data_IF_318917463212
#
_entry.id   IF_318917463212
#
_cell.length_a   1.000
_cell.length_b   1.000
_cell.length_c   1.000
_cell.angle_alpha   90.00
_cell.angle_beta   90.00
_cell.angle_gamma   90.00
#
_symmetry.space_group_name_H-M   'P 1'
#
loop_
_entity.id
_entity.type
_entity.pdbx_description
1 polymer ?
#
# COMPACT_ATOMS: atom_id res chain seq x y z
N UNK A 1 10.95 5.11 -10.35
CA UNK A 1 11.92 6.29 -10.39
C UNK A 1 11.26 7.76 -9.38
N UNK A 2 12.09 8.07 -8.40
CA UNK A 2 11.30 8.36 -7.41
C UNK A 2 10.54 9.80 -7.71
N UNK A 3 9.11 9.94 -8.02
CA UNK A 3 8.44 10.97 -8.74
C UNK A 3 8.11 11.62 -7.84
N UNK A 4 8.26 11.48 -6.11
CA UNK A 4 7.89 12.57 -5.39
C UNK A 4 9.42 13.80 -5.10
N UNK A 5 10.70 13.24 -5.30
CA UNK A 5 11.50 14.04 -5.44
C UNK A 5 11.68 15.46 -6.02
N UNK A 6 11.16 14.67 -7.65
CA UNK A 6 11.21 15.56 -8.75
C UNK A 6 10.00 16.35 -8.65
N UNK A 7 9.32 16.53 -8.14
CA UNK A 7 7.83 17.04 -8.32
C UNK A 7 7.84 18.27 -8.54
N UNK A 8 7.73 19.19 -9.14
CA UNK A 8 7.53 20.70 -9.04
C UNK A 8 6.37 21.13 -7.96
N UNK A 9 5.41 20.01 -7.64
CA UNK A 9 4.74 20.84 -6.32
C UNK A 9 4.71 18.89 -5.14
N UNK A 10 5.39 18.69 -4.32
CA UNK A 10 5.89 17.55 -4.07
C UNK A 10 4.32 17.40 -3.50
N UNK A 11 2.84 17.31 -4.16
CA UNK A 11 1.77 17.29 -2.57
C UNK A 11 1.39 15.91 -2.53
N UNK A 12 1.00 15.33 -1.63
CA UNK A 12 0.64 14.02 -1.20
C UNK A 12 -0.33 14.58 -0.26
N UNK A 13 -1.22 13.45 -1.09
CA UNK A 13 -2.84 13.13 -0.12
C UNK A 13 -2.92 11.75 0.79
N UNK A 14 -3.13 11.94 2.03
CA UNK A 14 -3.91 10.52 2.54
C UNK A 14 -5.33 10.93 2.58
N UNK A 15 -5.67 10.28 2.05
CA UNK A 15 -7.50 9.75 1.76
C UNK A 15 -8.17 8.94 3.20
N UNK A 16 -9.17 9.49 3.78
CA UNK A 16 -9.52 8.71 4.77
C UNK A 16 -8.78 8.51 5.86
N UNK A 17 -8.22 9.49 6.46
CA UNK A 17 -7.36 9.27 7.40
C UNK A 17 -8.45 9.37 8.75
N UNK A 18 -9.74 9.14 9.04
CA UNK A 18 -10.30 8.72 9.57
C UNK A 18 -10.53 9.65 10.99
N UNK A 19 -10.88 9.02 12.41
CA UNK A 19 -10.73 10.15 13.14
C UNK A 19 -9.56 11.00 14.02
N UNK A 20 -8.42 10.96 13.36
CA UNK A 20 -7.17 11.25 13.72
C UNK A 20 -6.39 11.73 13.07
N UNK A 21 -5.60 12.74 13.05
CA UNK A 21 -4.40 13.47 12.02
C UNK A 21 -3.39 12.58 12.65
N UNK A 22 -2.79 11.55 12.58
CA UNK A 22 -1.93 10.69 12.90
C UNK A 22 -1.23 10.52 11.79
N UNK A 23 -1.94 9.61 11.00
CA UNK A 23 -1.49 9.64 9.72
C UNK A 23 -0.73 10.26 8.83
N UNK A 24 -1.41 11.50 8.30
CA UNK A 24 -1.18 12.29 7.72
C UNK A 24 0.04 12.83 8.29
N UNK A 25 -0.41 13.10 10.00
CA UNK A 25 0.77 13.64 10.35
C UNK A 25 2.21 13.09 10.35
N UNK A 26 2.13 11.64 10.24
CA UNK A 26 3.61 10.64 10.14
C UNK A 26 3.67 10.57 9.00
N UNK A 27 3.30 10.67 7.75
CA UNK A 27 3.47 11.15 6.29
C UNK A 27 4.22 12.41 5.62
N UNK A 28 3.62 13.66 6.87
CA UNK A 28 4.80 14.43 6.50
C UNK A 28 5.85 14.96 7.21
N UNK A 29 5.67 13.90 8.34
CA UNK A 29 7.66 13.86 9.34
C UNK A 29 8.31 12.76 8.50
N UNK A 30 7.64 11.72 8.07
CA UNK A 30 8.52 10.80 7.46
C UNK A 30 9.14 10.71 6.22
N UNK A 31 8.57 11.92 4.94
CA UNK A 31 8.55 12.00 3.42
C UNK A 31 9.71 13.54 3.95
N UNK A 32 9.18 14.49 4.81
CA UNK A 32 9.35 15.43 4.76
C UNK A 32 10.96 15.97 5.10
N UNK A 33 11.88 15.11 5.66
CA UNK A 33 13.14 15.43 5.58
C UNK A 33 13.78 14.82 3.60
N UNK A 34 12.71 14.21 3.12
CA UNK A 34 13.46 13.35 1.90
C UNK A 34 12.94 14.57 0.46
N UNK A 35 11.85 15.32 1.09
CA UNK A 35 11.32 15.97 -0.04
C UNK A 35 10.95 17.09 0.62
N UNK A 36 11.56 18.41 -0.55
CA UNK A 36 11.99 19.49 -0.22
C UNK A 36 10.47 20.34 -0.37
N UNK A 37 10.30 21.19 0.23
CA UNK A 37 8.66 21.73 0.17
C UNK A 37 7.56 20.46 -0.13
N UNK A 38 7.69 19.71 0.79
CA UNK A 38 6.29 18.93 1.04
C UNK A 38 4.92 19.14 1.38
N UNK A 39 4.25 18.96 0.83
CA UNK A 39 2.70 19.70 0.87
C UNK A 39 2.37 17.59 1.25
N UNK A 40 1.64 17.89 2.14
CA UNK A 40 0.10 16.57 2.54
C UNK A 40 -1.05 17.29 3.41
N UNK A 41 -1.76 17.03 2.37
CA UNK A 41 -3.34 16.95 2.72
C UNK A 41 -3.80 16.23 3.14
N UNK A 42 -4.82 15.71 4.45
CA UNK A 42 -5.81 14.79 5.02
C UNK A 42 -6.69 15.12 4.44
N UNK A 43 -8.04 14.26 3.46
CA UNK A 43 -9.14 14.70 2.90
C UNK A 43 -10.14 13.41 4.28
N UNK A 44 -10.94 13.67 4.64
CA UNK A 44 -11.72 12.92 4.85
C UNK A 44 -13.30 13.49 4.81
N UNK A 45 -14.34 12.60 4.53
CA UNK A 45 -15.48 12.64 3.86
C UNK A 45 -16.65 13.76 4.76
N UNK A 46 -16.44 12.91 6.33
CA UNK A 46 -16.64 13.56 8.00
C UNK A 46 -16.15 15.11 7.71
N UNK A 47 -17.22 16.35 7.46
CA UNK A 47 -17.01 17.42 8.43
C UNK A 47 -16.38 17.37 9.60
N UNK A 48 -17.25 16.91 10.67
CA UNK A 48 -17.04 16.99 12.06
C UNK A 48 -15.69 16.30 11.61
N UNK A 49 -14.97 15.66 11.57
CA UNK A 49 -13.69 14.75 11.71
C UNK A 49 -12.77 15.80 10.96
N UNK A 50 -13.02 16.37 10.03
CA UNK A 50 -12.09 17.83 9.72
C UNK A 50 -12.14 18.65 10.70
N UNK A 51 -13.08 19.20 11.40
CA UNK A 51 -13.31 20.62 12.10
C UNK A 51 -12.24 19.46 13.60
N UNK A 52 -12.41 18.14 14.27
CA UNK A 52 -11.78 17.91 14.81
C UNK A 52 -9.90 17.70 14.97
N UNK A 53 -9.80 17.66 13.52
CA UNK A 53 -8.24 18.05 13.90
C UNK A 53 -7.65 18.97 13.65
N UNK A 54 -8.40 20.39 13.95
CA UNK A 54 -8.02 21.91 13.02
C UNK A 54 -7.13 22.38 13.55
N UNK A 55 -6.72 21.77 14.99
CA UNK A 55 -5.53 22.22 16.02
C UNK A 55 -4.41 21.62 15.34
N UNK A 56 -3.95 20.51 14.68
CA UNK A 56 -2.73 19.64 14.09
C UNK A 56 -2.33 20.22 12.74
N UNK A 57 -3.52 21.75 11.86
CA UNK A 57 -3.19 22.05 10.69
C UNK A 57 -1.65 22.97 10.55
N UNK A 58 -0.83 22.96 9.93
CA UNK A 58 0.10 23.67 9.75
C UNK A 58 0.48 23.90 7.85
N UNK A 59 -0.15 24.64 7.41
CA UNK A 59 -0.23 24.94 5.94
C UNK A 59 0.83 25.75 6.00
N UNK A 60 1.89 25.70 4.20
CA UNK A 60 1.80 24.51 3.62
C UNK A 60 2.02 23.22 3.82
N UNK A 61 2.48 22.79 4.86
CA UNK A 61 3.47 21.78 5.06
C UNK A 61 1.92 20.32 5.24
N UNK A 62 0.54 20.83 6.55
CA UNK A 62 -0.09 19.97 6.15
C UNK A 62 -1.53 20.75 6.61
N UNK A 63 -2.15 20.07 5.75
CA UNK A 63 -3.62 20.41 5.57
C UNK A 63 -4.62 19.68 5.51
N UNK A 64 -5.83 20.11 6.01
CA UNK A 64 -7.28 18.77 6.35
C UNK A 64 -8.21 19.49 5.75
N UNK A 65 -9.08 18.60 4.72
CA UNK A 65 -9.94 18.96 3.83
C UNK A 65 -11.40 17.66 3.90
N UNK A 66 -12.15 18.48 3.74
CA UNK A 66 -13.23 17.59 3.43
C UNK A 66 -13.23 17.27 2.12
N UNK A 67 -13.38 15.79 1.52
CA UNK A 67 -13.08 15.27 0.21
C UNK A 67 -13.01 13.89 0.18
N UNK A 68 -13.63 13.36 -0.86
CA UNK A 68 -13.52 11.68 -1.07
C UNK A 68 -12.77 11.42 -2.15
N UNK A 69 -12.97 9.94 -3.10
CA UNK A 69 -12.19 10.36 -4.25
C UNK A 69 -12.00 10.61 -5.37
N UNK A 70 -12.44 11.76 -5.14
CA UNK A 70 -12.37 13.19 -6.35
C UNK A 70 -11.57 14.18 -6.09
N UNK A 71 -10.76 13.62 -4.86
CA UNK A 71 -9.06 14.27 -4.04
C UNK A 71 -9.99 16.12 -3.62
N UNK A 72 -10.90 16.30 -3.67
CA UNK A 72 -11.13 17.78 -3.52
C UNK A 72 -10.60 17.90 -4.60
N UNK A 73 -10.70 17.77 -5.53
CA UNK A 73 -10.21 18.49 -6.98
C UNK A 73 -8.80 18.84 -7.20
N UNK A 74 -7.53 18.42 -6.02
CA UNK A 74 -6.57 18.58 -6.20
C UNK A 74 -5.63 17.36 -6.90
N UNK A 75 -4.54 17.62 -7.38
CA UNK A 75 -3.48 17.49 -7.97
C UNK A 75 -2.32 16.31 -7.65
N UNK A 76 -2.71 15.39 -6.68
CA UNK A 76 -1.24 15.27 -6.23
C UNK A 76 -0.28 14.34 -6.70
N UNK A 77 0.64 13.87 -6.33
CA UNK A 77 1.63 13.05 -7.34
C UNK A 77 1.66 11.67 -6.28
N UNK A 78 0.95 11.76 -4.98
CA UNK A 78 0.94 10.53 -4.26
C UNK A 78 -0.62 10.63 -3.96
N UNK A 79 -0.90 9.77 -3.78
CA UNK A 79 -2.25 9.16 -2.88
C UNK A 79 -2.07 8.19 -2.01
N UNK A 80 -2.33 8.18 -0.50
CA UNK A 80 -2.28 6.68 0.67
C UNK A 80 -3.76 7.28 0.22
N UNK A 81 -4.32 5.78 0.19
CA UNK A 81 -5.83 5.19 0.27
C UNK A 81 -6.34 4.24 1.54
N UNK A 82 -5.31 4.27 2.53
CA UNK A 82 -5.30 2.79 3.25
C UNK A 82 -6.38 2.05 4.33
N UNK A 83 -7.23 1.21 3.93
CA UNK A 83 -8.26 1.02 4.98
C UNK A 83 -9.46 1.23 4.24
N UNK A 84 -9.46 1.91 3.23
CA UNK A 84 -10.92 2.59 2.91
C UNK A 84 -11.98 1.90 2.36
N UNK A 85 -11.17 1.05 0.80
CA UNK A 85 -12.39 0.68 0.15
C UNK A 85 -12.49 -1.06 0.94
N UNK A 86 -11.97 -1.19 2.24
CA UNK A 86 -12.43 -3.10 2.47
C UNK A 86 -14.01 -2.80 2.80
N UNK A 87 -14.75 -1.83 3.11
CA UNK A 87 -16.52 -2.28 3.09
C UNK A 87 -17.49 -2.43 1.64
N UNK A 88 -16.34 -1.67 0.63
CA UNK A 88 -16.57 -1.44 -1.37
C UNK A 88 -16.77 -3.00 -1.66
N UNK A 89 -17.91 -3.20 -2.53
CA UNK A 89 -17.81 -4.38 -3.27
C UNK A 89 -16.97 -4.24 -4.39
N UNK A 90 -16.69 -5.00 -5.52
CA UNK A 90 -15.24 -5.32 -6.44
C UNK A 90 -15.35 -4.16 -7.26
N UNK A 91 -17.13 -3.68 -7.98
CA UNK A 91 -17.14 -2.84 -8.75
C UNK A 91 -16.85 -1.47 -8.68
N UNK A 92 -17.51 -0.86 -7.04
CA UNK A 92 -17.36 0.32 -6.61
C UNK A 92 -15.75 0.95 -5.94
N UNK A 93 -15.14 -0.11 -5.54
CA UNK A 93 -13.40 -0.19 -5.28
C UNK A 93 -12.83 0.35 -6.73
N UNK A 94 -13.28 -0.30 -8.01
CA UNK A 94 -12.99 -0.12 -9.62
C UNK A 94 -13.04 1.37 -9.70
N UNK A 95 -14.88 1.85 -9.88
CA UNK A 95 -14.46 2.71 -9.83
C UNK A 95 -13.93 4.05 -8.87
N UNK A 96 -13.92 3.72 -7.55
CA UNK A 96 -13.15 4.33 -7.09
C UNK A 96 -11.59 4.52 -7.34
N UNK A 97 -10.73 3.30 -8.04
CA UNK A 97 -9.81 3.59 -8.53
C UNK A 97 -9.93 4.51 -9.53
N UNK A 98 -10.45 4.92 -10.14
CA UNK A 98 -10.75 4.98 -11.76
C UNK A 98 -10.74 6.91 -11.42
N UNK A 99 -11.47 6.63 -10.25
CA UNK A 99 -12.03 8.10 -10.09
C UNK A 99 -10.23 9.00 -9.28
N UNK A 100 -9.74 8.45 -8.28
CA UNK A 100 -8.54 8.73 -7.55
C UNK A 100 -8.10 9.04 -8.95
N UNK A 101 -7.37 8.06 -9.69
CA UNK A 101 -6.24 7.66 -10.51
C UNK A 101 -6.64 9.02 -11.70
N UNK A 102 -7.43 9.34 -12.28
CA UNK A 102 -7.66 10.58 -13.14
C UNK A 102 -7.41 11.92 -12.42
N UNK A 103 -7.56 12.22 -11.17
CA UNK A 103 -7.33 13.34 -9.65
C UNK A 103 -5.67 13.14 -9.96
N UNK A 104 -4.61 12.52 -10.04
CA UNK A 104 -3.28 12.30 -10.23
C UNK A 104 -2.97 13.47 -10.72
N UNK A 105 -1.77 13.93 -10.21
CA UNK A 105 -1.06 14.80 -11.29
C UNK A 105 -0.26 14.29 -12.25
N UNK A 106 0.64 14.82 -12.82
CA UNK A 106 1.56 13.74 -13.92
C UNK A 106 2.78 13.10 -13.54
N UNK A 107 2.74 11.60 -13.57
CA UNK A 107 3.61 10.59 -12.83
C UNK A 107 2.80 10.40 -11.87
N UNK A 108 1.58 10.72 -11.02
CA UNK A 108 1.21 10.88 -10.13
C UNK A 108 0.99 8.94 -9.71
N UNK A 109 1.12 8.34 -8.21
CA UNK A 109 0.92 7.04 -8.36
C UNK A 109 -0.16 7.17 -7.38
N UNK A 110 -1.23 6.37 -6.53
CA UNK A 110 -2.29 5.82 -5.97
C UNK A 110 -1.38 4.32 -4.82
N UNK A 111 -1.42 4.58 -3.77
CA UNK A 111 -0.98 3.64 -3.31
C UNK A 111 -2.53 3.30 -2.19
N UNK A 112 -3.15 2.15 -2.72
CA UNK A 112 -4.14 1.58 -2.06
C UNK A 112 -4.06 0.29 -1.76
N UNK A 113 -4.74 0.31 -0.08
CA UNK A 113 -4.04 -1.33 0.78
C UNK A 113 -5.04 -1.12 2.01
N UNK A 114 -4.66 -2.33 2.57
CA UNK A 114 -5.48 -2.76 3.69
C UNK A 114 -4.40 -3.30 4.70
N UNK A 115 -4.81 -2.80 5.78
CA UNK A 115 -3.63 -3.94 7.02
C UNK A 115 -4.60 -3.63 8.13
N UNK A 116 -4.41 -4.42 9.15
CA UNK A 116 -5.03 -5.22 10.26
C UNK A 116 -4.59 -3.90 10.99
N UNK A 117 -5.36 -3.49 12.46
CA UNK A 117 -5.77 -2.90 13.27
C UNK A 117 -4.24 -2.00 14.28
N UNK A 118 -3.08 -2.77 13.80
CA UNK A 118 -1.89 -2.58 14.19
C UNK A 118 -0.63 -1.92 12.96
N UNK A 119 -0.88 -2.01 11.90
CA UNK A 119 -0.17 -2.40 10.59
C UNK A 119 0.78 -3.25 10.87
N UNK A 120 0.59 -4.29 11.16
CA UNK A 120 1.78 -5.33 11.28
C UNK A 120 1.58 -6.22 10.15
N UNK A 121 0.38 -6.62 9.45
CA UNK A 121 -0.27 -7.47 8.29
C UNK A 121 -0.88 -6.41 7.43
N UNK A 122 0.11 -6.38 6.03
CA UNK A 122 -0.76 -5.48 5.19
C UNK A 122 -0.24 -5.63 4.06
N UNK A 123 -1.42 -5.68 2.39
CA UNK A 123 -1.46 -5.60 1.66
C UNK A 123 -1.26 -4.29 0.84
N UNK A 124 -1.11 -3.61 -0.24
CA UNK A 124 -1.41 -3.26 -1.04
C UNK A 124 -0.49 -2.38 -2.55
N UNK A 125 -1.73 -2.23 -3.42
CA UNK A 125 -1.32 -2.09 -4.89
C UNK A 125 -0.97 -0.68 -4.80
N UNK A 126 0.12 -0.36 -5.87
CA UNK A 126 0.43 0.90 -6.32
C UNK A 126 -0.01 1.00 -7.71
N UNK A 127 -1.00 1.59 -8.22
CA UNK A 127 -1.36 2.32 -9.50
C UNK A 127 -0.56 4.06 -10.12
N UNK A 128 -0.56 3.92 -11.08
CA UNK A 128 -0.45 5.30 -12.30
C UNK A 128 -2.05 5.27 -12.61
N UNK A 129 -2.04 6.51 -13.73
CA UNK A 129 -3.23 6.61 -14.85
C UNK A 129 -3.44 5.11 -15.72
N UNK A 130 -2.53 4.75 -15.50
CA UNK A 130 -2.58 3.43 -16.45
C UNK A 130 -3.24 2.58 -16.14
N UNK A 131 -3.05 2.11 -14.69
CA UNK A 131 -3.37 0.67 -14.05
C UNK A 131 -2.98 0.69 -12.66
N UNK A 132 -3.16 -1.13 -12.19
CA UNK A 132 -2.22 -1.43 -11.19
C UNK A 132 -0.47 -1.54 -11.63
N UNK A 133 0.18 -1.58 -11.13
CA UNK A 133 1.96 -1.82 -11.76
C UNK A 133 2.20 -2.90 -10.80
N UNK A 134 2.00 -2.53 -9.07
CA UNK A 134 2.51 -4.00 -8.03
C UNK A 134 1.23 -4.55 -7.29
N UNK A 135 1.83 -5.46 -7.04
CA UNK A 135 1.18 -5.96 -5.55
C UNK A 135 2.46 -6.23 -4.74
N UNK A 136 2.26 -5.14 -3.04
CA UNK A 136 3.42 -5.67 -1.94
C UNK A 136 1.94 -6.16 -1.31
N UNK A 137 3.20 -7.12 -0.26
CA UNK A 137 2.61 -7.61 1.04
C UNK A 137 3.66 -7.37 2.13
N UNK A 138 3.43 -6.76 3.05
CA UNK A 138 4.64 -6.28 3.82
C UNK A 138 3.93 -7.02 5.64
N UNK A 139 4.72 -7.76 6.34
CA UNK A 139 4.22 -8.29 7.71
C UNK A 139 5.27 -8.13 8.99
N UNK A 140 5.11 -7.83 9.84
CA UNK A 140 5.87 -8.38 11.15
C UNK A 140 5.78 -9.87 11.17
N UNK A 141 6.87 -10.82 10.43
CA UNK A 141 6.89 -11.55 10.17
C UNK A 141 6.85 -12.85 11.24
N UNK A 142 7.00 -12.12 12.75
CA UNK A 142 7.07 -13.65 13.58
C UNK A 142 5.90 -13.97 14.41
N UNK A 143 4.42 -12.64 13.86
CA UNK A 143 2.87 -12.87 13.92
C UNK A 143 2.50 -14.29 12.59
N UNK A 144 3.49 -14.61 11.82
CA UNK A 144 2.89 -15.18 10.51
C UNK A 144 3.06 -16.83 11.02
N UNK A 145 2.07 -17.49 10.64
CA UNK A 145 2.31 -19.63 10.85
C UNK A 145 2.36 -19.58 9.67
N UNK A 146 1.63 -18.49 8.09
CA UNK A 146 2.06 -19.21 6.85
C UNK A 146 2.37 -17.48 5.91
N UNK A 147 2.65 -17.41 5.40
CA UNK A 147 2.70 -16.02 4.47
C UNK A 147 1.17 -15.74 3.92
N UNK A 148 0.37 -16.96 3.52
CA UNK A 148 -0.63 -16.65 2.92
C UNK A 148 -1.70 -16.07 4.19
N UNK A 149 -1.53 -15.84 5.46
CA UNK A 149 -2.25 -15.22 6.40
C UNK A 149 -2.45 -13.78 6.31
N UNK A 150 -1.66 -13.21 5.06
CA UNK A 150 -1.79 -11.97 4.69
C UNK A 150 -2.96 -11.81 3.78
N UNK A 151 -3.43 -12.89 2.96
CA UNK A 151 -4.66 -12.87 2.19
C UNK A 151 -5.86 -12.11 2.47
N UNK A 152 -6.51 -11.99 4.16
CA UNK A 152 -6.75 -11.24 4.81
C UNK A 152 -7.33 -9.56 4.44
N UNK A 153 -5.65 -9.48 4.25
CA UNK A 153 -5.77 -8.20 4.19
C UNK A 153 -5.35 -7.85 2.02
N UNK A 154 -5.30 -8.39 1.56
CA UNK A 154 -5.74 -8.43 0.15
C UNK A 154 -7.19 -6.94 -0.12
N UNK A 155 -6.31 -6.39 -1.06
CA UNK A 155 -7.14 -5.20 -1.85
C UNK A 155 -8.71 -6.48 -2.35
N UNK A 156 -9.41 -5.26 -2.39
CA UNK A 156 -10.59 -5.59 -3.22
C UNK A 156 -10.43 -6.13 -4.08
N UNK A 157 -9.65 -5.80 -5.33
CA UNK A 157 -9.12 -6.28 -6.79
C UNK A 157 -8.47 -7.46 -6.44
N UNK A 158 -8.26 -8.33 -5.09
CA UNK A 158 -7.66 -9.55 -5.38
C UNK A 158 -8.26 -10.58 -4.28
N UNK A 159 -9.20 -9.87 -3.37
CA UNK A 159 -9.57 -10.84 -1.66
C UNK A 159 -10.44 -12.13 -2.68
N UNK A 160 -11.38 -11.77 -3.04
CA UNK A 160 -12.31 -12.94 -3.55
C UNK A 160 -11.91 -13.24 -4.80
N UNK A 161 -10.63 -13.07 -5.37
CA UNK A 161 -9.90 -13.95 -6.06
C UNK A 161 -8.61 -14.78 -6.01
N UNK A 162 -8.42 -14.84 -5.00
CA UNK A 162 -7.81 -16.12 -3.68
C UNK A 162 -8.17 -16.84 -4.08
N UNK A 163 -8.23 -17.75 -4.98
CA UNK A 163 -9.10 -19.04 -5.05
C UNK A 163 -8.47 -19.84 -6.11
N UNK A 164 -8.33 -21.81 -6.18
CA UNK A 164 -7.63 -22.09 -6.80
C UNK A 164 -7.74 -22.04 -8.20
N UNK A 165 -6.61 -21.78 -8.66
CA UNK A 165 -6.45 -21.52 -10.48
C UNK A 165 -6.17 -19.98 -10.45
N UNK A 166 -6.58 -18.92 -9.75
CA UNK A 166 -5.96 -17.75 -10.37
C UNK A 166 -4.59 -17.27 -9.63
N UNK A 167 -3.88 -16.16 -10.17
CA UNK A 167 -2.30 -16.12 -10.12
C UNK A 167 -2.09 -15.34 -8.76
N UNK A 168 -3.17 -14.63 -8.26
CA UNK A 168 -3.22 -14.03 -6.64
C UNK A 168 -2.52 -14.95 -5.64
N UNK A 169 -3.38 -16.23 -5.90
CA UNK A 169 -3.69 -17.92 -5.23
C UNK A 169 -2.32 -18.20 -5.26
N UNK A 170 -2.22 -18.76 -6.56
CA UNK A 170 -0.77 -19.56 -6.83
C UNK A 170 0.80 -18.30 -6.21
N UNK A 171 0.71 -17.15 -6.64
CA UNK A 171 1.50 -16.34 -5.50
C UNK A 171 2.04 -16.85 -4.65
N UNK A 172 0.66 -17.14 -3.43
CA UNK A 172 0.54 -16.70 -2.11
C UNK A 172 0.63 -18.45 -1.67
N UNK A 173 0.17 -19.34 -2.26
CA UNK A 173 0.65 -20.69 -2.73
C UNK A 173 2.05 -21.05 -2.68
N UNK A 174 2.69 -20.57 -3.43
CA UNK A 174 4.52 -20.77 -3.83
C UNK A 174 4.66 -20.09 -2.80
N UNK A 175 4.72 -19.11 -2.47
CA UNK A 175 5.52 -18.19 -1.28
C UNK A 175 5.26 -19.14 0.28
N UNK A 176 3.71 -19.52 0.22
CA UNK A 176 3.87 -20.77 1.29
C UNK A 176 4.80 -21.96 1.52
N UNK A 177 4.91 -22.22 0.05
CA UNK A 177 5.71 -24.27 0.11
C UNK A 177 7.20 -23.39 0.12
N UNK A 178 7.99 -22.12 -0.12
CA UNK A 178 9.05 -21.75 -0.07
C UNK A 178 9.44 -21.52 1.61
N UNK A 179 8.55 -20.89 1.86
CA UNK A 179 8.43 -20.33 3.47
C UNK A 179 8.66 -22.43 4.28
N UNK A 180 7.57 -23.44 3.73
CA UNK A 180 7.93 -24.29 4.77
C UNK A 180 9.82 -24.98 4.68
N UNK A 181 9.62 -24.81 3.19
CA UNK A 181 10.90 -25.37 2.81
C UNK A 181 12.40 -24.81 3.40
N UNK A 182 11.75 -23.35 3.97
CA UNK A 182 13.02 -22.43 4.56
C UNK A 182 12.76 -22.71 6.12
N UNK A 183 11.82 -24.12 6.52
CA UNK A 183 11.87 -24.00 8.30
C UNK A 183 13.11 -23.96 8.81
N UNK A 184 14.04 -24.71 8.22
CA UNK A 184 15.34 -25.07 8.91
C UNK A 184 16.19 -23.56 9.07
N UNK A 185 15.82 -22.69 8.53
CA UNK A 185 16.41 -21.38 9.16
C UNK A 185 15.84 -20.08 10.14
N UNK A 186 14.62 -20.86 10.44
CA UNK A 186 13.98 -20.39 12.20
C UNK A 186 14.80 -20.44 13.44
N UNK A 187 15.75 -20.90 13.29
CA UNK A 187 16.67 -20.91 14.41
C UNK A 187 17.97 -19.67 14.30
N UNK A 188 17.38 -18.98 13.12
CA UNK A 188 18.33 -17.50 13.09
C UNK A 188 16.87 -16.48 12.69
N UNK A 189 15.89 -16.89 13.03
CA UNK A 189 15.16 -16.26 13.07
C UNK A 189 14.03 -15.84 11.82
N UNK A 190 12.67 -15.54 12.50
CA UNK A 190 11.51 -15.52 11.24
C UNK A 190 11.84 -14.79 10.03
N UNK A 191 12.71 -13.25 9.97
CA UNK A 191 13.18 -12.81 9.29
C UNK A 191 14.21 -12.95 8.30
N UNK A 192 15.20 -13.75 8.73
CA UNK A 192 15.83 -14.64 7.96
C UNK A 192 15.27 -15.92 7.26
N UNK A 193 14.38 -16.19 7.54
CA UNK A 193 13.21 -17.33 7.10
C UNK A 193 12.58 -16.92 5.98
N UNK A 194 12.15 -15.40 5.80
CA UNK A 194 11.48 -14.82 4.92
C UNK A 194 12.09 -14.62 3.69
N UNK A 195 13.44 -13.44 4.02
CA UNK A 195 14.23 -13.58 2.99
C UNK A 195 14.26 -14.79 2.16
N UNK A 196 15.24 -15.60 2.63
CA UNK A 196 15.43 -17.21 2.08
C UNK A 196 14.11 -17.58 1.11
N UNK A 197 12.55 -17.58 2.08
CA UNK A 197 11.38 -17.80 1.20
C UNK A 197 11.46 -17.30 -0.10
N UNK A 198 11.36 -15.83 0.48
CA UNK A 198 11.39 -15.09 -1.19
C UNK A 198 12.78 -14.82 -2.20
N UNK A 199 13.89 -14.92 -1.84
CA UNK A 199 15.07 -15.25 -2.88
C UNK A 199 14.53 -16.82 -3.39
N UNK A 200 14.04 -17.62 -2.07
CA UNK A 200 13.94 -18.73 -3.47
C UNK A 200 12.87 -18.32 -4.79
N UNK A 201 11.65 -18.03 -4.58
CA UNK A 201 10.91 -17.28 -5.29
C UNK A 201 11.30 -16.55 -6.25
N UNK A 202 12.65 -16.17 -6.10
CA UNK A 202 13.58 -14.46 -6.98
C UNK A 202 13.53 -15.94 -7.81
N UNK A 203 14.48 -16.96 -7.48
CA UNK A 203 15.73 -17.66 -7.99
C UNK A 203 14.75 -18.59 -9.31
N UNK A 204 13.07 -18.48 -8.90
CA UNK A 204 12.11 -19.47 -9.46
C UNK A 204 11.64 -18.34 -10.78
N UNK A 205 12.22 -17.56 -10.69
CA UNK A 205 11.36 -15.92 -11.58
C UNK A 205 10.46 -15.58 -11.43
N UNK A 206 10.12 -15.31 -10.01
CA UNK A 206 8.81 -14.38 -10.07
C UNK A 206 9.61 -13.19 -9.68
N UNK A 207 8.82 -12.08 -10.65
CA UNK A 207 9.25 -10.48 -10.85
C UNK A 207 8.44 -9.69 -9.85
N UNK A 208 9.76 -9.99 -8.92
CA UNK A 208 9.78 -9.17 -7.49
C UNK A 208 10.71 -7.88 -8.21
N UNK A 209 10.37 -6.73 -7.15
CA UNK A 209 10.68 -5.46 -7.53
C UNK A 209 11.31 -4.69 -6.34
N UNK A 210 12.08 -3.99 -6.82
CA UNK A 210 12.74 -2.91 -5.68
C UNK A 210 14.07 -3.83 -5.51
N UNK A 211 14.17 -3.60 -4.02
CA UNK A 211 15.18 -3.71 -3.38
C UNK A 211 15.20 -4.76 -2.09
N UNK A 212 16.21 -5.88 -2.20
CA UNK A 212 16.58 -7.28 -2.01
C UNK A 212 16.22 -7.03 -0.26
N UNK A 213 16.76 -5.84 0.30
CA UNK A 213 17.17 -5.14 1.24
C UNK A 213 15.63 -5.03 1.85
N UNK A 214 14.62 -4.94 1.70
CA UNK A 214 13.31 -5.03 2.08
C UNK A 214 12.58 -6.43 2.21
N UNK A 215 13.29 -7.34 2.15
CA UNK A 215 13.12 -8.61 2.58
C UNK A 215 13.43 -8.91 3.94
N UNK A 216 14.47 -8.46 4.19
CA UNK A 216 14.51 -8.50 6.06
C UNK A 216 13.44 -7.94 6.71
N UNK A 217 13.20 -6.74 6.08
CA UNK A 217 11.72 -6.14 6.79
C UNK A 217 10.52 -6.31 6.80
N UNK A 218 10.53 -7.73 6.06
CA UNK A 218 9.21 -8.65 5.90
C UNK A 218 8.73 -8.19 5.18
N UNK A 219 8.92 -7.36 4.17
CA UNK A 219 8.25 -6.72 2.57
C UNK A 219 8.73 -7.65 1.48
N UNK A 220 7.92 -7.58 0.63
CA UNK A 220 7.81 -8.49 -0.81
C UNK A 220 6.89 -7.64 -1.50
N UNK A 221 7.63 -7.16 -2.60
CA UNK A 221 6.70 -6.53 -4.26
C UNK A 221 6.79 -7.73 -5.26
N UNK A 222 5.62 -7.21 -5.60
CA UNK A 222 5.87 -8.61 -7.19
C UNK A 222 4.99 -7.42 -8.32
N UNK A 223 5.06 -7.62 -9.75
CA UNK A 223 4.43 -7.12 -10.76
C UNK A 223 3.29 -7.18 -10.70
N UNK A 224 2.27 -6.61 -10.81
CA UNK A 224 1.19 -6.96 -11.16
C UNK A 224 0.41 -7.67 -11.88
N UNK A 225 1.50 -7.78 -13.41
CA UNK A 225 0.59 -8.94 -14.04
C UNK A 225 0.87 -10.30 -13.61
N UNK A 226 1.77 -10.37 -12.34
CA UNK A 226 1.62 -11.80 -12.16
C UNK A 226 0.63 -11.79 -11.40
N UNK A 227 0.13 -11.62 -11.10
CA UNK A 227 -1.09 -11.67 -9.63
C UNK A 227 -2.20 -10.80 -10.11
N UNK A 228 -2.46 -10.53 -11.25
CA UNK A 228 -3.48 -10.11 -11.75
C UNK A 228 -4.78 -11.19 -12.05
N UNK A 229 -6.00 -10.91 -11.56
CA UNK A 229 -6.81 -11.84 -11.82
C UNK A 229 -7.38 -12.43 -13.48
N UNK A 230 -7.46 -13.41 -13.91
CA UNK A 230 -7.16 -14.42 -14.86
C UNK A 230 -8.73 -14.08 -15.59
#
# INVERSE_FOLDING_TARGET
MPRLRDAARPLVVDLGYGSSAVTTLELADRLGPEVHGLEVVGLEIDPDRVAAVAADRDPPRVDFRVGGFELAGLRPVLVRAFNVLRQYDEESAARAWETMCAGLGPGGLLVEGTCDEWGRRSAWVALDADGPLTLTLAARVSDLDRPSDLAERLPKALIHRNVPGQPVHEFLRALDVAWATAAGLSTFGPRQRWAAAVESLAEQGWPFVGSSRRWRHGEVTVRWPAVAPA
#
